data_IF_480757164795
#
_entry.id   IF_480757164795
#
_cell.length_a   1.000
_cell.length_b   1.000
_cell.length_c   1.000
_cell.angle_alpha   90.00
_cell.angle_beta   90.00
_cell.angle_gamma   90.00
#
_symmetry.space_group_name_H-M   'P 1'
#
loop_
_entity.id
_entity.type
_entity.pdbx_description
1 polymer ?
#
# COMPACT_ATOMS: atom_id res chain seq x y z
N UNK A 1 -5.01 -9.60 -35.14
CA UNK A 1 -3.66 -8.60 -35.14
C UNK A 1 -2.29 -9.76 -34.49
N UNK A 2 -1.43 -9.60 -35.04
CA UNK A 2 -0.36 -10.28 -34.71
C UNK A 2 0.58 -9.36 -33.28
N UNK A 3 0.93 -10.18 -32.74
CA UNK A 3 2.04 -9.90 -31.59
C UNK A 3 3.25 -9.16 -32.61
N UNK A 4 4.14 -8.34 -32.04
CA UNK A 4 5.08 -7.65 -32.60
C UNK A 4 6.31 -7.40 -31.31
N UNK A 5 7.27 -8.23 -32.03
CA UNK A 5 8.46 -8.31 -30.55
C UNK A 5 9.44 -6.73 -31.14
N UNK A 6 10.09 -6.47 -30.13
CA UNK A 6 11.22 -5.55 -29.91
C UNK A 6 12.21 -5.50 -29.01
N UNK A 7 13.64 -5.16 -29.09
CA UNK A 7 14.73 -5.75 -28.26
C UNK A 7 14.75 -4.18 -27.66
N UNK A 8 14.24 -3.97 -26.13
CA UNK A 8 14.56 -2.80 -25.42
C UNK A 8 15.59 -2.84 -24.00
N UNK A 9 15.68 -2.03 -23.33
CA UNK A 9 16.59 -1.77 -22.29
C UNK A 9 15.76 -1.65 -21.31
N UNK A 10 15.45 -2.34 -19.94
CA UNK A 10 14.20 -2.40 -19.08
C UNK A 10 14.92 -1.12 -18.12
N UNK A 11 14.22 -0.20 -17.83
CA UNK A 11 14.94 1.10 -16.96
C UNK A 11 14.40 0.91 -15.92
N UNK A 12 13.28 -0.36 -15.84
CA UNK A 12 12.48 0.08 -14.23
C UNK A 12 13.26 -0.16 -13.02
N UNK A 13 14.60 -0.81 -13.48
CA UNK A 13 15.48 -0.77 -11.99
C UNK A 13 17.04 -1.15 -12.36
N UNK A 14 18.02 -0.42 -11.79
CA UNK A 14 19.52 -0.66 -12.58
C UNK A 14 20.31 -0.96 -11.28
N UNK A 15 21.13 -2.08 -11.63
CA UNK A 15 22.03 -2.67 -10.98
C UNK A 15 23.26 -1.37 -10.18
N UNK A 16 22.60 -1.13 -8.79
CA UNK A 16 23.58 0.01 -8.15
C UNK A 16 24.97 -0.26 -8.55
N UNK A 17 25.27 -1.28 -8.30
CA UNK A 17 26.90 -1.75 -8.22
C UNK A 17 27.73 -1.57 -9.44
N UNK A 18 26.81 -1.91 -10.22
CA UNK A 18 27.73 -2.29 -12.25
C UNK A 18 26.91 -0.84 -13.16
N UNK A 19 26.01 -0.49 -12.85
CA UNK A 19 25.48 1.04 -13.24
C UNK A 19 24.78 0.00 -15.27
N UNK A 20 24.01 -1.25 -14.86
CA UNK A 20 23.40 -1.74 -15.69
C UNK A 20 22.23 -2.19 -15.38
N UNK A 21 21.14 -1.70 -16.46
CA UNK A 21 19.98 -2.23 -16.72
C UNK A 21 19.73 -3.68 -16.82
N UNK A 22 18.78 -4.42 -17.00
CA UNK A 22 18.12 -5.85 -17.56
C UNK A 22 17.83 -5.60 -18.97
N UNK A 23 17.93 -6.41 -20.04
CA UNK A 23 17.70 -6.63 -21.50
C UNK A 23 16.43 -7.15 -20.86
N UNK A 24 15.57 -6.95 -22.16
CA UNK A 24 13.92 -7.61 -22.30
C UNK A 24 13.59 -7.22 -23.66
N UNK A 25 12.50 -8.38 -24.01
CA UNK A 25 12.06 -8.43 -25.31
C UNK A 25 10.51 -8.09 -24.95
N UNK A 26 9.77 -7.06 -25.40
CA UNK A 26 9.03 -6.07 -25.23
C UNK A 26 8.15 -6.49 -26.61
N UNK A 27 6.89 -7.50 -25.86
CA UNK A 27 5.88 -8.01 -26.84
C UNK A 27 4.77 -7.41 -27.13
N UNK A 28 4.40 -6.76 -27.96
CA UNK A 28 3.35 -5.92 -28.29
C UNK A 28 2.08 -6.48 -29.00
N UNK A 29 0.81 -6.76 -28.12
CA UNK A 29 -0.40 -7.06 -28.42
C UNK A 29 -1.52 -6.28 -28.27
N UNK A 30 -2.40 -6.21 -29.01
CA UNK A 30 -3.95 -5.40 -28.84
C UNK A 30 -3.35 -3.92 -28.52
N UNK A 31 -2.37 -3.38 -28.77
CA UNK A 31 -1.27 -2.09 -28.23
C UNK A 31 -0.81 -2.07 -27.13
N UNK A 32 -1.14 -3.46 -26.41
CA UNK A 32 -0.38 -3.11 -25.03
C UNK A 32 1.00 -3.86 -24.90
N UNK A 33 2.20 -3.22 -24.53
CA UNK A 33 3.27 -3.50 -24.74
C UNK A 33 3.90 -4.04 -23.21
N UNK A 34 4.11 -5.30 -22.97
CA UNK A 34 4.68 -6.15 -22.30
C UNK A 34 6.04 -6.53 -22.29
N UNK A 35 6.88 -5.59 -21.37
CA UNK A 35 8.29 -6.51 -21.38
C UNK A 35 8.31 -7.75 -20.96
N UNK A 36 9.28 -8.52 -21.78
CA UNK A 36 9.44 -9.69 -21.03
C UNK A 36 11.40 -9.95 -20.86
N UNK A 37 11.90 -9.80 -19.73
CA UNK A 37 12.75 -9.95 -19.18
C UNK A 37 14.08 -11.19 -19.53
N UNK A 38 15.30 -10.84 -19.78
CA UNK A 38 16.44 -11.91 -19.86
C UNK A 38 17.29 -11.62 -19.52
N UNK A 39 18.42 -12.89 -18.96
CA UNK A 39 19.52 -13.20 -17.90
C UNK A 39 20.74 -12.08 -18.45
N UNK A 40 20.44 -10.75 -19.08
CA UNK A 40 21.58 -10.40 -19.65
C UNK A 40 21.50 -8.94 -18.78
N UNK A 41 22.50 -8.22 -18.98
CA UNK A 41 22.88 -7.06 -18.21
C UNK A 41 23.72 -5.82 -18.83
N UNK A 42 23.38 -4.84 -19.45
CA UNK A 42 24.28 -3.78 -20.01
C UNK A 42 24.04 -2.52 -19.84
N UNK A 43 24.97 -1.74 -19.74
CA UNK A 43 24.75 0.13 -19.59
C UNK A 43 23.77 0.17 -20.34
N UNK A 44 23.40 1.53 -20.69
CA UNK A 44 22.72 2.74 -21.46
C UNK A 44 23.87 2.89 -22.79
N UNK A 45 25.06 2.82 -22.95
CA UNK A 45 26.06 3.29 -23.97
C UNK A 45 26.29 2.33 -24.64
N UNK A 46 26.43 0.93 -23.69
CA UNK A 46 26.43 -0.16 -24.64
C UNK A 46 25.55 -0.89 -25.39
N UNK A 47 24.44 -0.50 -24.64
CA UNK A 47 22.94 -0.82 -25.16
C UNK A 47 22.83 -0.03 -26.71
N UNK A 48 23.37 1.42 -27.04
CA UNK A 48 23.04 2.03 -28.05
C UNK A 48 24.12 1.18 -28.60
N UNK A 49 25.52 0.91 -28.65
CA UNK A 49 26.23 0.16 -29.63
C UNK A 49 26.18 -0.84 -30.17
N UNK A 50 25.06 -1.44 -29.48
CA UNK A 50 24.85 -3.08 -30.11
C UNK A 50 24.22 -2.46 -31.38
N UNK A 51 23.84 -1.30 -31.88
CA UNK A 51 23.80 -1.35 -33.20
C UNK A 51 24.45 -1.43 -34.18
N UNK A 52 25.56 -1.06 -34.04
CA UNK A 52 27.16 -0.90 -34.57
C UNK A 52 27.78 -2.03 -35.23
N UNK A 53 28.25 -1.94 -36.40
CA UNK A 53 28.58 -3.14 -37.20
C UNK A 53 29.80 -3.95 -36.76
N UNK A 54 30.80 -2.94 -36.01
CA UNK A 54 31.77 -3.25 -35.19
C UNK A 54 31.55 -3.72 -33.82
N UNK A 55 31.66 -4.64 -32.99
CA UNK A 55 31.36 -4.81 -31.75
C UNK A 55 32.89 -5.97 -30.76
N UNK A 56 33.00 -5.48 -29.92
CA UNK A 56 34.01 -5.97 -29.11
C UNK A 56 33.33 -7.41 -28.94
N UNK A 57 34.68 -8.60 -28.90
CA UNK A 57 34.17 -9.71 -28.60
C UNK A 57 32.95 -10.09 -27.42
N UNK A 58 33.26 -9.56 -26.30
CA UNK A 58 31.79 -9.92 -25.19
C UNK A 58 30.73 -9.30 -25.94
N UNK A 59 30.44 -7.84 -26.65
CA UNK A 59 29.14 -7.00 -26.53
C UNK A 59 28.80 -8.09 -28.35
N UNK A 60 29.55 -8.96 -28.74
CA UNK A 60 29.24 -9.10 -30.08
C UNK A 60 28.00 -10.75 -29.57
N UNK A 61 28.82 -11.23 -28.21
CA UNK A 61 28.36 -12.45 -28.02
C UNK A 61 26.79 -11.89 -27.33
N UNK A 62 26.86 -10.85 -26.44
CA UNK A 62 25.41 -10.61 -26.06
C UNK A 62 24.58 -9.70 -27.32
N UNK A 63 24.94 -9.15 -28.37
CA UNK A 63 23.79 -8.86 -29.44
C UNK A 63 23.24 -10.44 -30.13
N UNK A 64 24.43 -11.81 -29.73
CA UNK A 64 24.03 -12.76 -30.96
C UNK A 64 22.57 -13.68 -29.95
N UNK A 65 23.31 -13.60 -28.87
CA UNK A 65 22.10 -13.76 -27.78
C UNK A 65 20.44 -13.17 -27.61
N UNK A 66 20.70 -11.74 -27.72
CA UNK A 66 19.62 -11.11 -27.70
C UNK A 66 18.95 -11.43 -28.94
N UNK A 67 19.75 -11.97 -29.92
CA UNK A 67 18.72 -11.93 -31.30
C UNK A 67 18.30 -13.24 -31.06
N UNK A 68 19.04 -14.36 -31.18
CA UNK A 68 18.41 -15.66 -30.47
C UNK A 68 17.30 -15.53 -29.48
N UNK A 69 17.23 -14.72 -28.23
CA UNK A 69 16.03 -14.85 -27.88
C UNK A 69 14.84 -13.81 -28.43
N UNK A 70 14.72 -13.17 -29.54
CA UNK A 70 14.02 -12.46 -30.05
C UNK A 70 13.29 -13.47 -31.13
N UNK A 71 14.54 -14.02 -31.93
CA UNK A 71 14.12 -14.76 -32.68
C UNK A 71 13.00 -16.03 -31.92
N UNK A 72 13.27 -16.90 -30.28
CA UNK A 72 12.40 -17.80 -29.81
C UNK A 72 11.00 -17.02 -29.72
N UNK A 73 11.52 -15.60 -29.37
CA UNK A 73 9.73 -15.03 -29.28
C UNK A 73 9.11 -15.11 -30.04
N UNK A 74 9.58 -14.70 -31.35
CA UNK A 74 8.79 -15.26 -32.64
C UNK A 74 8.05 -16.40 -32.96
N UNK A 75 9.43 -17.25 -33.08
CA UNK A 75 8.87 -18.56 -32.91
C UNK A 75 7.46 -19.08 -31.89
N UNK A 76 7.63 -18.45 -30.59
CA UNK A 76 6.87 -19.07 -29.99
C UNK A 76 5.63 -18.16 -29.88
N UNK A 77 5.81 -17.18 -30.57
CA UNK A 77 4.11 -16.00 -31.28
C UNK A 77 3.38 -17.11 -32.34
N UNK A 78 4.42 -17.98 -33.40
CA UNK A 78 3.74 -18.00 -34.34
C UNK A 78 3.04 -19.48 -34.21
N UNK A 79 3.88 -20.28 -32.84
CA UNK A 79 3.06 -21.28 -32.77
C UNK A 79 2.08 -21.26 -31.76
N UNK A 80 1.91 -20.30 -30.77
CA UNK A 80 0.70 -19.94 -30.53
C UNK A 80 -0.51 -19.69 -30.96
N UNK A 81 -1.75 -20.85 -31.04
CA UNK A 81 -2.58 -20.85 -31.75
C UNK A 81 -3.46 -20.01 -31.21
N UNK A 82 -3.89 -19.22 -30.32
CA UNK A 82 -4.42 -18.23 -29.71
C UNK A 82 -3.18 -17.37 -28.94
N UNK A 83 -2.92 -15.86 -29.34
CA UNK A 83 -1.83 -15.33 -28.43
C UNK A 83 -2.62 -14.87 -27.18
N UNK A 84 -1.92 -15.26 -26.13
CA UNK A 84 -2.26 -14.74 -24.73
C UNK A 84 -0.90 -14.37 -23.89
N UNK A 85 -1.24 -13.02 -23.36
CA UNK A 85 0.06 -12.71 -22.70
C UNK A 85 0.73 -14.07 -21.84
N UNK A 86 -0.57 -14.70 -20.88
CA UNK A 86 -0.03 -15.33 -20.11
C UNK A 86 0.34 -17.14 -20.94
N UNK A 87 -0.19 -17.53 -22.08
CA UNK A 87 0.41 -18.47 -22.85
C UNK A 87 2.06 -18.45 -23.19
N UNK A 88 2.05 -16.77 -23.67
CA UNK A 88 3.29 -16.46 -23.85
C UNK A 88 4.38 -16.52 -22.76
N UNK A 89 4.36 -16.34 -21.88
CA UNK A 89 5.01 -15.87 -20.50
C UNK A 89 5.48 -17.48 -20.23
N UNK A 90 4.28 -17.97 -20.16
CA UNK A 90 4.47 -19.94 -19.76
C UNK A 90 6.02 -20.40 -20.89
N UNK A 91 5.35 -20.21 -22.04
CA UNK A 91 6.39 -20.82 -23.36
C UNK A 91 7.59 -20.29 -22.89
N UNK A 92 8.02 -19.02 -22.86
CA UNK A 92 9.16 -18.01 -22.99
C UNK A 92 9.90 -18.28 -22.26
N UNK A 93 9.30 -18.42 -20.64
CA UNK A 93 10.07 -19.62 -19.53
C UNK A 93 10.28 -20.68 -19.14
N UNK A 94 10.01 -21.46 -19.91
CA UNK A 94 9.57 -23.06 -19.89
C UNK A 94 10.80 -23.96 -19.62
N UNK A 95 11.79 -23.24 -20.43
CA UNK A 95 13.42 -23.43 -20.03
C UNK A 95 14.39 -23.02 -18.92
N UNK A 96 14.05 -21.42 -18.53
CA UNK A 96 14.88 -20.55 -17.94
C UNK A 96 14.28 -21.54 -16.34
N UNK A 97 15.34 -22.51 -15.52
CA UNK A 97 15.33 -22.73 -14.24
C UNK A 97 15.63 -21.36 -13.26
N UNK A 98 14.34 -21.28 -12.44
CA UNK A 98 14.22 -20.19 -11.46
C UNK A 98 15.92 -19.69 -10.87
N UNK A 99 16.65 -18.94 -11.57
CA UNK A 99 17.58 -18.76 -10.65
C UNK A 99 17.52 -19.12 -9.21
N UNK A 100 17.79 -20.24 -8.02
CA UNK A 100 18.24 -20.64 -7.48
C UNK A 100 19.06 -20.11 -6.70
N UNK A 101 18.42 -18.74 -5.79
CA UNK A 101 20.38 -17.58 -5.25
C UNK A 101 21.04 -18.99 -5.03
N UNK A 102 22.19 -18.62 -5.29
CA UNK A 102 23.52 -19.59 -5.02
C UNK A 102 24.11 -19.10 -3.85
N UNK A 103 23.12 -19.40 -2.45
CA UNK A 103 23.34 -19.82 -1.08
C UNK A 103 23.01 -20.91 -0.56
N UNK A 104 24.02 -21.91 -0.03
CA UNK A 104 23.58 -23.03 0.22
C UNK A 104 23.23 -22.65 1.69
N UNK A 105 21.89 -22.64 1.90
CA UNK A 105 21.08 -22.56 3.18
C UNK A 105 20.35 -23.91 2.93
N UNK A 106 20.48 -25.22 3.53
CA UNK A 106 20.48 -26.20 3.47
C UNK A 106 18.57 -26.24 3.71
N UNK A 107 17.94 -26.90 2.41
CA UNK A 107 16.30 -27.17 2.49
C UNK A 107 16.45 -28.32 3.89
N UNK A 108 15.39 -27.60 4.81
CA UNK A 108 14.25 -28.28 5.31
C UNK A 108 13.05 -27.36 5.79
N UNK A 109 12.22 -27.80 4.96
CA UNK A 109 10.96 -27.31 5.36
C UNK A 109 10.67 -28.60 5.28
N UNK A 110 9.67 -29.04 6.69
CA UNK A 110 8.69 -30.41 6.65
C UNK A 110 7.41 -30.25 5.69
N UNK A 111 7.33 -31.21 5.17
CA UNK A 111 6.11 -31.02 4.14
C UNK A 111 4.90 -30.78 5.35
N UNK A 112 4.04 -29.68 5.06
CA UNK A 112 2.86 -30.03 5.58
C UNK A 112 1.71 -30.12 4.76
N UNK A 113 0.91 -31.57 5.10
CA UNK A 113 -0.26 -31.79 3.80
C UNK A 113 -1.19 -30.64 3.80
N UNK A 114 -1.08 -30.95 2.78
CA UNK A 114 -2.53 -29.77 1.98
C UNK A 114 -3.71 -30.37 2.99
N UNK A 115 -4.08 -29.25 4.05
CA UNK A 115 -5.30 -29.23 4.43
C UNK A 115 -6.90 -29.84 3.54
N UNK A 116 -7.11 -31.43 3.06
CA UNK A 116 -8.54 -31.18 2.36
C UNK A 116 -9.39 -30.28 2.59
N UNK A 117 -10.63 -29.83 1.71
CA UNK A 117 -11.89 -29.07 1.83
C UNK A 117 -11.83 -27.28 1.85
N UNK A 118 -11.12 -27.37 0.46
CA UNK A 118 -11.47 -25.54 0.47
C UNK A 118 -12.81 -25.74 0.28
N UNK A 119 -13.20 -25.23 1.27
CA UNK A 119 -14.90 -24.20 0.51
C UNK A 119 -14.47 -22.71 0.88
N UNK A 120 -15.53 -22.06 0.26
CA UNK A 120 -15.58 -21.25 -0.43
C UNK A 120 -15.91 -20.04 0.75
N UNK A 121 -15.14 -20.22 1.77
CA UNK A 121 -16.14 -19.29 3.45
C UNK A 121 -14.51 -18.43 3.07
N UNK A 122 -14.69 -17.20 3.37
CA UNK A 122 -14.07 -16.36 4.18
C UNK A 122 -12.71 -16.72 5.65
N UNK A 123 -11.51 -17.07 5.14
CA UNK A 123 -10.69 -17.39 6.52
C UNK A 123 -10.92 -16.57 7.51
N UNK A 124 -11.45 -15.73 7.45
CA UNK A 124 -11.81 -14.69 8.60
C UNK A 124 -13.53 -14.89 9.14
N UNK A 125 -13.08 -15.18 10.22
CA UNK A 125 -14.08 -14.55 11.48
C UNK A 125 -13.51 -13.95 12.56
N UNK A 126 -13.50 -12.06 12.35
CA UNK A 126 -12.91 -11.87 13.31
C UNK A 126 -13.69 -12.14 14.80
N UNK A 127 -14.88 -12.65 15.13
CA UNK A 127 -15.95 -13.10 16.03
C UNK A 127 -15.15 -13.91 17.17
N UNK A 128 -14.32 -14.31 16.85
CA UNK A 128 -13.55 -15.74 17.77
C UNK A 128 -13.12 -15.08 18.49
N UNK A 129 -13.32 -15.05 19.61
CA UNK A 129 -12.35 -13.89 20.76
C UNK A 129 -12.77 -12.79 20.94
N UNK A 130 -13.57 -12.40 20.18
CA UNK A 130 -13.56 -10.80 21.13
C UNK A 130 -14.17 -10.95 22.44
N UNK A 131 -13.56 -9.50 23.10
CA UNK A 131 -14.42 -9.18 24.33
C UNK A 131 -14.99 -7.82 23.85
N UNK A 132 -16.53 -8.20 24.55
CA UNK A 132 -17.32 -7.55 24.09
C UNK A 132 -17.65 -6.22 24.60
N UNK A 133 -16.74 -5.57 24.41
CA UNK A 133 -16.87 -3.80 24.88
C UNK A 133 -17.50 -3.00 23.34
N UNK A 134 -17.56 -3.70 22.21
CA UNK A 134 -17.89 -3.03 21.46
C UNK A 134 -18.92 -3.57 20.11
N UNK A 135 -19.78 -3.09 20.34
CA UNK A 135 -20.64 -3.59 19.63
C UNK A 135 -21.11 -3.59 17.69
N UNK A 136 -21.97 -3.50 16.94
CA UNK A 136 -21.90 -3.52 15.62
C UNK A 136 -21.21 -2.36 14.75
N UNK A 137 -20.14 -2.71 14.24
CA UNK A 137 -19.34 -2.16 12.93
C UNK A 137 -18.87 -0.87 14.05
N UNK A 138 -17.78 -0.17 14.36
CA UNK A 138 -17.12 1.03 14.77
C UNK A 138 -17.54 2.07 13.57
N UNK A 139 -17.47 1.63 12.46
CA UNK A 139 -17.83 2.89 11.25
C UNK A 139 -18.96 2.99 9.92
N UNK A 140 -19.87 1.48 10.85
CA UNK A 140 -21.26 2.17 10.67
C UNK A 140 -22.09 3.17 10.50
N UNK A 141 -21.47 4.16 11.82
CA UNK A 141 -22.00 5.34 11.91
C UNK A 141 -21.78 6.54 10.95
N UNK A 142 -22.76 6.80 10.27
CA UNK A 142 -22.27 7.65 9.65
C UNK A 142 -22.88 9.41 9.72
N UNK A 143 -21.18 9.43 9.95
CA UNK A 143 -21.22 10.95 10.49
C UNK A 143 -21.61 12.13 10.02
N UNK A 144 -22.05 12.17 9.03
CA UNK A 144 -22.68 13.01 8.21
C UNK A 144 -24.07 12.96 8.72
N UNK A 145 -24.85 12.30 9.65
CA UNK A 145 -26.44 12.22 9.76
C UNK A 145 -26.16 12.56 10.91
N UNK A 146 -25.31 13.18 11.48
CA UNK A 146 -25.19 13.60 12.93
C UNK A 146 -25.96 15.45 12.85
N UNK A 147 -26.72 16.00 13.91
CA UNK A 147 -27.03 17.24 13.51
C UNK A 147 -26.25 17.79 14.81
N UNK A 148 -25.16 18.72 14.43
CA UNK A 148 -24.85 19.85 15.33
C UNK A 148 -24.95 21.19 15.73
N UNK A 149 -25.70 21.49 15.28
CA UNK A 149 -26.74 22.17 16.12
C UNK A 149 -27.06 22.63 17.60
N UNK A 150 -27.13 21.89 18.03
CA UNK A 150 -27.44 21.53 19.49
C UNK A 150 -26.29 21.67 20.02
N UNK A 151 -24.98 21.43 19.35
CA UNK A 151 -23.60 21.19 19.96
C UNK A 151 -22.63 22.39 19.84
N UNK A 152 -23.35 23.40 18.79
CA UNK A 152 -23.08 24.63 19.48
C UNK A 152 -22.14 25.43 17.39
N UNK A 153 -21.46 26.74 17.52
CA UNK A 153 -21.49 27.14 16.53
C UNK A 153 -19.84 26.87 15.82
N UNK A 154 -19.01 26.19 16.46
CA UNK A 154 -17.66 25.54 15.72
C UNK A 154 -18.22 24.21 15.57
N UNK A 155 -18.93 23.31 16.57
CA UNK A 155 -19.64 22.33 16.02
C UNK A 155 -20.28 21.93 14.57
N UNK A 156 -21.11 22.75 14.22
CA UNK A 156 -21.68 23.18 12.91
C UNK A 156 -21.01 23.33 12.10
N UNK A 157 -19.74 23.84 12.10
CA UNK A 157 -18.68 24.16 11.02
C UNK A 157 -17.97 22.85 10.79
N UNK A 158 -17.37 22.26 11.94
CA UNK A 158 -17.06 21.06 12.18
C UNK A 158 -17.70 20.00 11.05
N UNK A 159 -18.60 19.97 11.30
CA UNK A 159 -20.46 19.06 10.98
C UNK A 159 -20.25 19.18 9.33
N UNK A 160 -20.32 20.36 9.15
CA UNK A 160 -20.71 20.67 7.74
C UNK A 160 -19.02 20.09 6.35
N UNK A 161 -18.03 20.12 7.60
CA UNK A 161 -16.91 20.22 6.65
C UNK A 161 -16.47 18.36 6.45
N UNK A 162 -17.14 17.63 7.58
CA UNK A 162 -17.11 16.47 7.95
C UNK A 162 -18.32 15.51 6.60
N UNK A 163 -19.32 15.87 6.38
CA UNK A 163 -20.42 16.00 5.57
C UNK A 163 -19.94 15.88 4.71
N UNK A 164 -18.80 17.37 3.73
CA UNK A 164 -18.00 17.04 2.82
C UNK A 164 -16.66 15.94 2.55
N UNK A 165 -16.09 15.50 3.67
CA UNK A 165 -15.40 14.62 3.83
C UNK A 165 -15.97 13.19 3.49
N UNK A 166 -16.97 12.92 3.88
CA UNK A 166 -17.40 11.83 3.94
C UNK A 166 -18.31 11.75 2.64
N UNK A 167 -18.94 12.66 1.67
CA UNK A 167 -19.18 12.62 0.08
C UNK A 167 -17.81 12.25 -0.43
N UNK A 168 -16.79 12.86 -0.03
CA UNK A 168 -15.30 12.64 -0.86
C UNK A 168 -15.02 11.23 -0.33
N UNK A 169 -15.79 10.18 0.16
CA UNK A 169 -15.29 8.94 0.80
C UNK A 169 -13.77 9.10 1.27
N UNK A 170 -13.75 9.97 2.03
CA UNK A 170 -12.66 10.96 2.68
C UNK A 170 -12.91 10.39 4.31
N UNK A 171 -12.82 9.54 4.61
CA UNK A 171 -13.84 8.62 6.08
C UNK A 171 -12.59 8.65 7.14
N UNK A 172 -11.24 8.38 6.90
CA UNK A 172 -10.40 8.39 7.86
C UNK A 172 -10.16 9.94 8.29
N UNK A 173 -10.27 11.03 7.27
CA UNK A 173 -9.84 12.38 7.65
C UNK A 173 -10.91 12.67 8.42
N UNK A 174 -12.21 12.20 8.11
CA UNK A 174 -13.78 12.61 8.75
C UNK A 174 -13.80 12.58 9.94
N UNK A 175 -13.27 10.90 10.23
CA UNK A 175 -12.96 10.70 11.89
C UNK A 175 -12.06 11.34 12.66
N UNK A 176 -11.22 11.66 12.13
CA UNK A 176 -10.39 12.39 12.82
C UNK A 176 -10.74 14.11 13.24
N UNK A 177 -11.08 14.34 12.28
CA UNK A 177 -12.50 15.77 12.67
C UNK A 177 -13.22 15.42 13.29
N UNK A 178 -13.96 14.25 13.27
CA UNK A 178 -14.98 13.82 14.49
C UNK A 178 -14.62 13.39 16.27
N UNK A 179 -13.17 13.50 16.15
CA UNK A 179 -12.82 13.24 17.42
C UNK A 179 -12.26 14.01 17.90
N UNK A 180 -11.85 15.21 16.96
CA UNK A 180 -10.85 16.04 17.20
C UNK A 180 -12.45 17.37 17.81
N UNK A 181 -13.69 17.31 17.20
CA UNK A 181 -14.35 18.16 17.75
C UNK A 181 -15.25 17.20 19.24
N UNK A 182 -14.87 16.35 19.39
CA UNK A 182 -15.59 15.78 20.47
C UNK A 182 -14.44 15.50 21.70
N UNK A 183 -13.48 15.82 21.46
CA UNK A 183 -12.50 16.28 22.58
C UNK A 183 -12.50 17.67 22.91
N UNK A 184 -12.74 18.86 21.64
CA UNK A 184 -12.72 20.43 21.97
C UNK A 184 -14.06 20.41 22.91
N UNK A 185 -15.19 19.83 22.42
CA UNK A 185 -16.32 19.98 23.42
C UNK A 185 -16.72 19.22 24.64
N UNK A 186 -15.54 18.17 24.93
CA UNK A 186 -15.51 17.70 26.15
C UNK A 186 -14.88 18.64 27.13
N UNK A 187 -13.73 19.67 26.40
CA UNK A 187 -13.24 20.21 27.32
C UNK A 187 -13.67 21.53 27.77
N UNK A 188 -14.82 22.07 26.32
CA UNK A 188 -15.67 23.21 26.35
C UNK A 188 -16.75 23.17 25.66
N UNK A 189 -18.25 22.69 26.27
CA UNK A 189 -19.13 22.93 26.01
C UNK A 189 -20.07 23.95 25.00
N UNK A 190 -20.92 23.85 23.67
CA UNK A 190 -21.03 24.91 22.87
C UNK A 190 -20.18 26.26 22.70
N UNK A 191 -19.05 25.90 21.96
CA UNK A 191 -18.03 26.41 21.85
C UNK A 191 -18.29 27.50 20.97
N UNK A 192 -17.92 28.36 20.82
CA UNK A 192 -17.83 29.73 19.80
C UNK A 192 -16.45 29.90 19.27
N UNK A 193 -15.97 31.08 18.29
CA UNK A 193 -14.71 31.01 17.77
C UNK A 193 -14.11 31.77 18.29
N UNK A 194 -15.19 33.01 19.15
CA UNK A 194 -14.52 34.09 20.07
C UNK A 194 -13.93 34.02 21.15
N UNK A 195 -14.44 32.34 21.53
CA UNK A 195 -13.67 31.15 23.02
C UNK A 195 -12.70 30.96 23.09
N UNK A 196 -12.60 30.72 21.86
CA UNK A 196 -10.41 30.32 21.00
C UNK A 196 -9.48 30.96 20.91
N UNK A 197 -8.96 31.40 21.93
CA UNK A 197 -8.50 32.48 22.39
C UNK A 197 -6.96 32.00 22.06
N UNK A 198 -5.54 32.42 21.84
CA UNK A 198 -4.51 32.22 22.29
C UNK A 198 -4.84 31.08 23.61
N UNK A 199 -4.96 32.15 24.84
CA UNK A 199 -4.80 31.54 26.05
C UNK A 199 -5.89 30.10 26.38
N UNK A 200 -7.10 29.75 25.86
CA UNK A 200 -7.77 28.56 25.60
C UNK A 200 -7.19 27.64 24.96
N UNK A 201 -6.17 27.82 24.08
CA UNK A 201 -5.43 26.92 23.04
C UNK A 201 -4.41 26.34 24.10
N UNK A 202 -3.57 27.19 24.32
CA UNK A 202 -2.70 26.95 25.74
C UNK A 202 -3.78 25.99 26.99
N UNK A 203 -4.23 26.19 27.41
CA UNK A 203 -4.59 25.66 28.48
C UNK A 203 -5.48 24.39 28.42
N UNK A 204 -6.63 24.00 26.96
CA UNK A 204 -6.76 22.96 26.24
C UNK A 204 -5.52 22.06 25.91
N UNK A 205 -4.19 22.43 25.56
CA UNK A 205 -3.27 21.54 25.70
C UNK A 205 -2.57 21.00 26.71
N UNK A 206 -2.47 21.70 27.50
CA UNK A 206 -2.27 21.35 29.24
C UNK A 206 -3.53 20.50 29.66
N UNK A 207 -5.07 20.78 29.52
CA UNK A 207 -5.54 19.55 29.81
C UNK A 207 -6.10 18.67 29.40
N UNK A 208 -5.32 18.46 27.86
CA UNK A 208 -4.99 17.20 27.08
C UNK A 208 -3.56 16.16 27.63
N UNK A 209 -2.76 16.90 28.12
CA UNK A 209 -1.70 16.74 29.00
C UNK A 209 -1.58 15.72 29.68
N UNK A 210 -2.62 16.52 31.02
CA UNK A 210 -3.07 16.07 31.86
C UNK A 210 -3.81 14.75 31.72
N UNK A 211 -4.45 14.75 30.58
CA UNK A 211 -5.17 13.55 30.21
C UNK A 211 -4.32 12.61 29.60
N UNK A 212 -3.29 12.33 29.27
CA UNK A 212 -1.93 11.25 29.42
C UNK A 212 -2.18 11.25 27.71
N UNK A 213 -2.86 12.41 26.76
CA UNK A 213 -2.30 12.46 25.64
C UNK A 213 -1.11 13.05 25.07
N UNK A 214 -0.92 13.02 23.78
CA UNK A 214 0.30 13.07 23.16
C UNK A 214 0.74 14.73 23.13
N UNK A 215 1.89 15.33 22.66
CA UNK A 215 1.71 16.67 22.22
C UNK A 215 1.56 16.28 20.54
N UNK A 216 1.73 14.77 19.87
CA UNK A 216 1.32 14.73 18.71
C UNK A 216 -0.43 14.67 18.45
N UNK A 217 -0.94 14.16 19.47
CA UNK A 217 -2.31 14.49 19.64
C UNK A 217 -2.84 15.60 19.45
N UNK A 218 -2.65 16.38 20.18
CA UNK A 218 -3.00 17.45 20.53
C UNK A 218 -2.69 18.35 19.01
N UNK A 219 -1.35 18.24 18.74
CA UNK A 219 -1.00 19.18 17.63
C UNK A 219 -1.96 17.99 15.80
N UNK A 220 -2.49 17.05 16.17
CA UNK A 220 -3.13 16.72 14.73
C UNK A 220 -4.66 17.31 15.34
N UNK A 221 -5.38 17.61 16.46
CA UNK A 221 -6.69 18.09 16.20
C UNK A 221 -6.35 19.70 16.38
N UNK A 222 -5.66 20.25 17.04
CA UNK A 222 -5.90 22.04 16.85
C UNK A 222 -4.88 22.28 15.34
N UNK A 223 -4.73 21.10 14.22
CA UNK A 223 -4.38 21.39 13.05
C UNK A 223 -5.58 21.27 12.22
N UNK A 224 -6.98 20.77 12.89
CA UNK A 224 -8.45 19.90 12.29
C UNK A 224 -8.44 21.71 12.72
N UNK A 225 -8.51 22.04 13.84
CA UNK A 225 -9.51 23.06 14.23
C UNK A 225 -9.60 24.42 13.26
N UNK A 226 -7.80 24.37 13.40
CA UNK A 226 -6.78 25.51 12.13
C UNK A 226 -7.69 25.47 10.87
N UNK A 227 -7.53 24.36 10.06
CA UNK A 227 -8.34 24.16 9.34
C UNK A 227 -9.99 24.71 9.13
N UNK A 228 -10.79 24.55 10.26
CA UNK A 228 -12.06 25.11 10.15
C UNK A 228 -11.97 26.86 10.06
N UNK A 229 -10.84 27.08 11.16
CA UNK A 229 -11.11 28.22 11.49
C UNK A 229 -10.31 29.17 9.51
N UNK A 230 -9.73 28.53 9.29
CA UNK A 230 -9.25 29.11 7.72
C UNK A 230 -10.65 29.16 6.99
N UNK A 231 -11.43 28.01 6.41
CA UNK A 231 -12.33 27.71 6.01
C UNK A 231 -13.29 28.70 6.20
N UNK A 232 -13.78 29.03 7.47
CA UNK A 232 -14.54 29.86 7.98
C UNK A 232 -14.29 31.38 7.69
N UNK A 233 -13.13 32.02 7.88
CA UNK A 233 -12.38 33.27 7.30
C UNK A 233 -12.62 33.26 5.74
N UNK A 234 -12.37 32.27 5.05
CA UNK A 234 -12.56 31.79 3.42
C UNK A 234 -13.91 32.32 2.99
N UNK A 235 -14.68 31.45 3.84
CA UNK A 235 -16.12 32.02 3.44
C UNK A 235 -17.11 33.47 3.84
N UNK A 236 -15.88 34.21 4.58
CA UNK A 236 -16.51 35.33 4.78
C UNK A 236 -17.33 35.61 6.33
N UNK A 237 -17.53 34.11 6.78
CA UNK A 237 -18.26 33.89 8.31
C UNK A 237 -17.40 34.11 9.48
N UNK A 238 -16.44 34.23 9.52
CA UNK A 238 -15.35 34.43 10.43
C UNK A 238 -13.94 35.73 10.09
N UNK A 239 -14.78 36.62 10.89
CA UNK A 239 -13.11 37.83 11.22
C UNK A 239 -11.67 37.66 10.94
N UNK A 240 -10.90 37.94 10.49
CA UNK A 240 -9.66 37.71 10.52
C UNK A 240 -8.74 37.79 11.85
N UNK A 241 -9.22 39.08 12.40
CA UNK A 241 -9.11 39.52 13.78
C UNK A 241 -9.44 38.03 15.23
N UNK A 242 -10.28 37.24 14.73
CA UNK A 242 -10.68 36.03 15.63
C UNK A 242 -9.54 34.90 15.88
N UNK A 243 -8.45 35.50 14.58
CA UNK A 243 -7.74 33.91 13.97
C UNK A 243 -6.29 33.71 15.22
N UNK A 244 -6.64 32.62 15.93
CA UNK A 244 -5.87 32.87 16.92
C UNK A 244 -4.23 31.84 17.10
N UNK A 245 -4.10 31.58 15.40
CA UNK A 245 -2.96 30.51 15.08
C UNK A 245 -1.29 31.22 14.02
N UNK A 246 -0.50 31.13 14.75
CA UNK A 246 0.41 31.69 14.23
C UNK A 246 1.91 32.06 15.07
N UNK A 247 3.06 32.27 14.16
CA UNK A 247 4.25 32.31 14.45
C UNK A 247 4.26 33.74 16.02
N UNK A 248 3.39 34.62 16.21
CA UNK A 248 3.20 35.53 17.59
C UNK A 248 1.92 35.54 18.05
N UNK A 249 1.42 33.84 17.69
CA UNK A 249 0.15 33.59 18.31
C UNK A 249 0.73 32.08 18.62
N UNK A 250 -0.47 31.47 18.92
CA UNK A 250 -0.53 29.75 19.30
C UNK A 250 -0.03 29.24 17.94
N UNK A 251 1.25 28.67 18.72
CA UNK A 251 1.74 27.30 17.45
C UNK A 251 1.56 26.23 17.88
N UNK A 252 1.02 25.45 16.97
CA UNK A 252 0.43 24.25 17.02
C UNK A 252 1.76 23.09 17.06
N UNK A 253 1.70 22.15 18.37
CA UNK A 253 2.87 21.35 18.84
C UNK A 253 3.15 20.44 17.18
N UNK A 254 4.60 20.08 17.20
CA UNK A 254 4.71 19.04 16.20
C UNK A 254 5.62 17.81 17.03
N UNK A 255 5.00 16.89 16.88
CA UNK A 255 5.28 15.57 17.57
C UNK A 255 6.66 15.01 16.84
N UNK A 256 7.67 14.77 17.22
CA UNK A 256 9.13 14.08 17.25
C UNK A 256 8.85 12.40 16.57
N UNK A 257 9.50 12.16 15.41
CA UNK A 257 9.14 10.70 15.40
C UNK A 257 10.25 9.98 15.61
N UNK A 258 9.96 8.46 16.61
CA UNK A 258 11.66 8.11 16.75
C UNK A 258 10.94 6.95 15.78
N UNK A 259 12.52 6.82 15.64
CA UNK A 259 12.69 5.25 14.51
C UNK A 259 12.90 4.28 15.12
N UNK A 260 11.89 3.39 14.73
CA UNK A 260 11.22 2.21 15.14
C UNK A 260 12.19 0.80 14.34
N UNK A 261 13.15 1.00 14.02
CA UNK A 261 13.68 0.19 12.75
C UNK A 261 14.11 -0.98 13.50
N UNK A 262 13.58 -2.50 13.16
CA UNK A 262 14.32 -3.68 13.52
C UNK A 262 15.71 -3.71 13.33
N UNK A 263 16.50 -4.26 14.08
CA UNK A 263 17.76 -5.12 13.88
C UNK A 263 17.48 -6.30 13.16
N UNK A 264 18.49 -6.30 11.68
CA UNK A 264 18.97 -8.01 11.27
C UNK A 264 18.52 -9.16 11.63
N UNK A 265 18.97 -9.25 12.91
CA UNK A 265 19.13 -10.30 14.19
C UNK A 265 17.49 -10.36 14.31
N UNK A 266 16.73 -9.25 14.60
CA UNK A 266 15.16 -9.66 14.81
C UNK A 266 14.44 -10.25 13.68
N UNK A 267 14.50 -9.29 12.18
CA UNK A 267 14.17 -9.67 11.22
C UNK A 267 14.79 -11.30 10.98
N UNK A 268 15.71 -11.94 11.39
CA UNK A 268 15.94 -12.81 10.92
C UNK A 268 15.23 -13.82 12.39
N UNK A 269 14.60 -13.58 13.07
CA UNK A 269 14.26 -14.54 13.86
C UNK A 269 12.55 -14.46 13.36
N UNK A 270 12.21 -13.02 12.76
CA UNK A 270 10.68 -13.36 12.16
C UNK A 270 10.29 -14.19 10.86
N UNK A 271 11.93 -13.80 10.40
CA UNK A 271 12.00 -15.04 9.51
C UNK A 271 11.80 -16.46 9.39
N UNK A 272 12.53 -17.32 10.22
CA UNK A 272 12.78 -18.70 10.58
C UNK A 272 11.78 -18.77 11.76
N UNK A 273 11.05 -17.74 12.24
CA UNK A 273 10.01 -18.33 12.97
C UNK A 273 8.93 -19.37 12.62
N UNK A 274 8.73 -20.34 13.22
CA UNK A 274 7.73 -21.45 12.56
C UNK A 274 6.57 -21.31 13.31
N UNK A 275 5.26 -21.09 12.90
CA UNK A 275 4.37 -20.86 13.55
C UNK A 275 3.28 -22.04 13.98
N UNK A 276 2.29 -22.17 15.26
CA UNK A 276 1.88 -23.32 15.75
C UNK A 276 0.97 -23.55 14.30
N UNK A 277 0.98 -24.52 13.69
CA UNK A 277 -0.26 -25.44 12.43
C UNK A 277 -1.51 -25.38 13.66
N UNK A 278 -2.09 -25.22 14.72
CA UNK A 278 -2.85 -25.35 15.62
C UNK A 278 -3.78 -23.26 14.86
N UNK A 279 -3.14 -22.61 15.07
CA UNK A 279 -2.69 -20.94 14.83
C UNK A 279 -2.91 -20.37 13.59
N UNK A 280 -4.03 -20.76 12.83
CA UNK A 280 -3.66 -19.99 11.37
C UNK A 280 -3.49 -18.72 11.54
N UNK A 281 -4.11 -18.14 12.20
CA UNK A 281 -3.74 -16.51 12.41
C UNK A 281 -1.83 -15.80 12.39
N UNK A 282 -1.46 -16.98 13.13
CA UNK A 282 -0.18 -17.17 13.57
C UNK A 282 0.99 -16.68 11.84
N UNK A 283 0.85 -17.71 11.45
CA UNK A 283 1.77 -18.52 10.07
C UNK A 283 0.95 -16.81 9.05
N UNK A 284 -0.56 -16.38 8.96
CA UNK A 284 -0.67 -16.07 7.89
C UNK A 284 -0.23 -14.26 8.03
N UNK A 285 -0.16 -14.12 9.81
CA UNK A 285 0.14 -12.66 9.57
C UNK A 285 1.78 -12.74 9.72
N UNK A 286 2.23 -13.37 9.93
CA UNK A 286 4.20 -13.66 9.85
C UNK A 286 4.21 -13.27 8.41
N UNK A 287 3.46 -14.14 7.39
CA UNK A 287 3.68 -14.02 6.03
C UNK A 287 3.21 -12.83 5.34
N UNK A 288 1.86 -12.17 5.73
CA UNK A 288 1.69 -10.96 5.22
C UNK A 288 2.45 -9.60 5.65
N UNK A 289 3.34 -10.00 6.81
CA UNK A 289 4.23 -8.70 7.56
C UNK A 289 5.61 -9.06 6.38
N UNK A 290 6.13 -10.52 6.31
CA UNK A 290 7.27 -10.25 5.08
C UNK A 290 6.84 -10.09 3.82
N UNK A 291 5.73 -10.37 3.55
CA UNK A 291 5.43 -9.89 2.20
C UNK A 291 5.79 -8.50 2.46
N UNK A 292 5.10 -7.73 2.98
CA UNK A 292 5.17 -6.17 3.58
C UNK A 292 6.93 -5.56 3.67
N UNK A 293 7.58 -6.45 4.14
CA UNK A 293 9.12 -6.30 4.36
C UNK A 293 9.80 -6.46 2.45
N UNK A 294 9.64 -7.48 2.19
CA UNK A 294 9.78 -7.86 0.73
C UNK A 294 9.70 -6.60 -0.04
N UNK A 295 8.35 -6.38 -0.14
CA UNK A 295 7.86 -5.28 -1.18
C UNK A 295 8.22 -3.68 -0.60
N UNK A 296 9.35 -3.41 0.03
CA UNK A 296 9.64 -2.30 0.42
C UNK A 296 9.19 -1.51 1.45
N UNK A 297 8.60 -2.34 2.40
CA UNK A 297 7.62 -1.60 3.28
C UNK A 297 6.47 -0.84 2.98
N UNK A 298 6.07 -2.03 1.56
CA UNK A 298 4.39 -1.62 1.31
C UNK A 298 3.60 -1.27 2.48
N UNK A 299 2.72 -0.27 2.42
CA UNK A 299 1.92 -0.08 3.86
C UNK A 299 1.02 -1.55 4.01
N UNK A 300 0.04 -1.78 5.29
CA UNK A 300 -0.92 -3.20 4.88
C UNK A 300 -1.76 -2.79 4.00
N UNK A 301 -2.19 -1.06 4.47
CA UNK A 301 -3.53 -0.83 3.93
C UNK A 301 -3.35 -0.97 1.79
N UNK A 302 -2.38 -0.82 1.68
CA UNK A 302 -2.17 -0.74 -0.01
C UNK A 302 -1.56 -2.06 -0.32
N UNK A 303 -1.18 -3.11 0.59
CA UNK A 303 -1.73 -4.43 0.74
C UNK A 303 -3.31 -4.90 0.41
N UNK A 304 -3.72 -4.94 1.17
CA UNK A 304 -5.23 -5.48 1.23
C UNK A 304 -5.72 -4.50 0.02
N UNK A 305 -5.52 -3.70 -0.73
CA UNK A 305 -5.96 -2.90 -2.14
C UNK A 305 -5.20 -3.51 -3.22
N UNK A 306 -3.87 -5.08 -3.29
CA UNK A 306 -3.27 -5.03 -4.68
C UNK A 306 -4.29 -5.91 -5.18
N UNK A 307 -4.14 -6.25 -6.31
CA UNK A 307 -5.00 -7.16 -7.29
C UNK A 307 -4.35 -7.62 -8.10
N UNK A 308 -4.80 -8.79 -8.73
CA UNK A 308 -3.43 -9.74 -10.00
C UNK A 308 -3.23 -8.68 -11.19
N UNK A 309 -4.01 -8.00 -11.42
CA UNK A 309 -3.91 -6.81 -12.24
C UNK A 309 -2.99 -5.76 -12.56
N UNK A 310 -1.88 -6.07 -10.83
CA UNK A 310 -0.90 -4.48 -10.74
C UNK A 310 0.17 -5.67 -11.07
N UNK A 311 -0.01 -7.13 -11.34
CA UNK A 311 1.31 -7.80 -11.14
C UNK A 311 1.62 -7.62 -12.78
N UNK A 312 2.82 -7.17 -13.40
CA UNK A 312 3.15 -7.08 -14.58
C UNK A 312 4.60 -7.83 -15.00
N UNK A 313 4.19 -8.95 -15.44
CA UNK A 313 5.46 -9.59 -15.16
C UNK A 313 6.06 -10.22 -13.98
N UNK A 314 8.01 -9.86 -13.74
CA UNK A 314 8.34 -9.53 -12.23
C UNK A 314 7.83 -9.09 -11.33
N UNK A 315 7.32 -7.94 -12.21
CA UNK A 315 6.58 -6.77 -10.78
C UNK A 315 5.51 -6.65 -10.81
N UNK A 316 5.21 -6.22 -9.26
CA UNK A 316 3.60 -5.41 -8.67
C UNK A 316 4.10 -4.17 -9.13
N UNK A 317 2.95 -3.30 -9.86
CA UNK A 317 3.08 -1.86 -10.04
C UNK A 317 1.99 -1.04 -9.44
N UNK A 318 2.12 -0.48 -8.60
CA UNK A 318 0.85 0.05 -7.60
C UNK A 318 1.21 1.64 -7.40
N UNK A 319 0.28 2.74 -7.16
CA UNK A 319 0.55 4.05 -7.18
C UNK A 319 -0.50 3.84 -5.29
N UNK A 320 0.43 4.47 -4.67
CA UNK A 320 -0.43 4.53 -3.22
C UNK A 320 -1.72 4.89 -3.02
N UNK A 321 -2.08 4.43 -2.25
CA UNK A 321 -3.66 4.12 -1.66
C UNK A 321 -3.91 5.89 -1.70
N UNK A 322 -2.76 6.28 -0.64
CA UNK A 322 -2.65 8.03 0.19
C UNK A 322 -2.60 9.24 -0.54
N UNK A 323 -2.34 8.79 -2.10
CA UNK A 323 -2.21 9.56 -2.94
C UNK A 323 -3.59 9.99 -4.09
N UNK A 324 -4.38 8.83 -3.98
CA UNK A 324 -6.09 8.85 -4.84
C UNK A 324 -6.21 10.31 -4.81
N UNK A 325 -6.41 11.24 -3.23
CA UNK A 325 -6.88 12.33 -3.37
C UNK A 325 -5.93 13.15 -3.59
N UNK A 326 -4.80 13.45 -3.68
CA UNK A 326 -3.73 14.46 -3.95
C UNK A 326 -3.91 14.85 -5.28
N UNK A 327 -3.76 16.25 -5.05
CA UNK A 327 -4.35 17.56 -6.05
C UNK A 327 -2.65 17.75 -6.99
N UNK A 328 -1.95 17.32 -5.84
CA UNK A 328 -0.82 17.86 -5.96
C UNK A 328 0.29 16.78 -6.64
N UNK A 329 0.94 16.68 -7.97
CA UNK A 329 1.27 16.05 -8.76
C UNK A 329 1.38 14.74 -9.21
N UNK A 330 2.06 14.44 -10.27
CA UNK A 330 2.23 13.03 -11.22
C UNK A 330 2.49 11.81 -9.97
N UNK A 331 1.79 11.13 -9.41
CA UNK A 331 1.61 10.24 -8.69
C UNK A 331 2.43 8.86 -9.06
N UNK A 332 3.83 9.04 -8.04
CA UNK A 332 4.86 8.01 -8.95
C UNK A 332 3.88 6.97 -8.89
N UNK A 333 4.24 6.02 -9.71
CA UNK A 333 4.30 4.50 -9.41
C UNK A 333 5.46 3.68 -8.82
N UNK A 334 5.06 2.74 -8.05
CA UNK A 334 6.08 1.86 -7.46
C UNK A 334 6.03 0.73 -7.85
N UNK A 335 7.28 0.38 -8.27
CA UNK A 335 7.83 -0.76 -8.98
C UNK A 335 8.54 -1.73 -7.64
N UNK A 336 7.80 -2.73 -7.54
CA UNK A 336 7.94 -4.23 -6.40
C UNK A 336 8.53 -5.16 -7.31
N UNK A 337 9.69 -5.76 -7.61
CA UNK A 337 10.11 -6.97 -7.48
C UNK A 337 9.46 -8.05 -6.71
N UNK A 338 8.79 -9.17 -7.50
CA UNK A 338 8.55 -10.61 -7.14
C UNK A 338 9.58 -11.17 -7.18
N UNK A 339 9.87 -11.27 -5.61
CA UNK A 339 10.90 -12.78 -5.59
C UNK A 339 10.25 -13.68 -5.00
N UNK A 340 11.17 -15.26 -4.80
CA UNK A 340 10.42 -16.36 -4.83
C UNK A 340 9.77 -16.63 -3.43
N UNK A 341 10.37 -16.18 -2.56
CA UNK A 341 9.42 -15.98 -1.29
C UNK A 341 8.26 -14.99 -0.98
N UNK A 342 7.81 -13.68 -1.73
CA UNK A 342 6.66 -13.27 -2.20
C UNK A 342 5.49 -14.22 -2.87
N UNK A 343 6.17 -15.17 -3.90
CA UNK A 343 5.39 -15.47 -4.81
C UNK A 343 4.89 -16.69 -3.76
N UNK A 344 5.68 -17.68 -3.30
CA UNK A 344 5.03 -18.76 -1.97
C UNK A 344 4.00 -18.22 -1.42
N UNK A 345 4.08 -16.73 -0.32
CA UNK A 345 2.85 -15.85 0.25
C UNK A 345 1.91 -15.81 -0.58
N UNK A 346 2.24 -15.39 -1.82
CA UNK A 346 0.95 -15.17 -2.71
C UNK A 346 0.45 -16.30 -2.76
N UNK A 347 0.74 -17.94 -3.44
CA UNK A 347 0.49 -18.93 -3.75
C UNK A 347 -0.29 -19.70 -2.43
N UNK A 348 0.35 -18.82 -1.39
CA UNK A 348 -0.30 -19.69 -0.09
C UNK A 348 -1.55 -18.83 0.05
N UNK A 349 -1.39 -17.86 0.43
CA UNK A 349 -2.82 -17.24 0.96
C UNK A 349 -3.32 -16.11 0.11
N UNK A 350 -3.25 -16.13 -1.21
CA UNK A 350 -3.74 -15.19 -2.27
C UNK A 350 -5.00 -15.81 -2.56
N UNK A 351 -5.79 -15.32 -3.15
CA UNK A 351 -7.51 -15.62 -3.89
C UNK A 351 -6.99 -16.76 -5.20
N UNK A 352 -7.88 -17.82 -5.41
CA UNK A 352 -7.32 -18.73 -6.26
C UNK A 352 -7.39 -18.03 -7.50
N UNK A 353 -8.53 -17.42 -8.13
CA UNK A 353 -8.86 -16.38 -8.55
C UNK A 353 -8.23 -15.81 -8.95
N UNK A 354 -7.48 -15.64 -9.82
CA UNK A 354 -6.10 -14.71 -10.31
C UNK A 354 -6.44 -13.59 -11.84
N UNK A 355 -7.99 -13.64 -11.93
CA UNK A 355 -8.37 -12.74 -12.53
C UNK A 355 -7.67 -11.07 -12.71
N UNK A 356 -7.87 -10.54 -13.57
CA UNK A 356 -6.87 -9.29 -13.22
C UNK A 356 -7.57 -8.27 -12.17
N UNK A 357 -8.90 -8.15 -11.77
CA UNK A 357 -9.47 -7.38 -11.38
C UNK A 357 -9.95 -7.99 -9.98
N UNK A 358 -9.64 -9.58 -9.69
CA UNK A 358 -9.52 -9.54 -8.38
C UNK A 358 -8.30 -9.35 -7.23
N UNK A 359 -8.83 -9.16 -6.42
CA UNK A 359 -7.59 -8.94 -5.32
C UNK A 359 -6.49 -10.17 -4.68
N UNK A 360 -5.35 -10.04 -4.71
CA UNK A 360 -4.46 -10.67 -4.51
C UNK A 360 -4.79 -11.34 -2.74
N UNK A 361 -5.30 -10.55 -2.02
CA UNK A 361 -5.20 -11.20 -0.61
C UNK A 361 -6.64 -11.21 -0.48
N UNK A 362 -7.44 -12.20 0.30
CA UNK A 362 -8.93 -12.25 0.53
C UNK A 362 -8.94 -11.26 1.56
N UNK A 363 -8.73 -9.64 1.71
CA UNK A 363 -8.95 -8.82 2.86
C UNK A 363 -10.43 -7.94 2.23
N UNK A 364 -10.45 -7.88 1.24
CA UNK A 364 -11.44 -7.20 0.63
C UNK A 364 -12.45 -7.89 -0.72
N UNK A 365 -13.04 -7.70 -0.99
CA UNK A 365 -14.29 -8.00 -2.14
C UNK A 365 -14.81 -6.67 -3.27
N UNK A 366 -15.08 -7.11 -4.32
CA UNK A 366 -16.34 -6.30 -4.94
C UNK A 366 -17.59 -5.65 -4.58
N UNK A 367 -17.96 -5.14 -4.56
CA UNK A 367 -19.36 -4.58 -4.47
C UNK A 367 -19.31 -3.83 -2.53
N UNK A 368 -18.23 -3.93 -2.13
CA UNK A 368 -18.32 -3.84 -1.07
C UNK A 368 -18.42 -1.79 -1.05
N UNK A 369 -19.34 -1.50 0.23
CA UNK A 369 -19.35 0.04 0.33
C UNK A 369 -18.13 0.20 0.97
N UNK A 370 -17.54 1.83 0.68
CA UNK A 370 -16.31 2.75 1.17
C UNK A 370 -16.36 2.44 2.67
N UNK A 371 -17.60 2.73 3.77
CA UNK A 371 -17.19 2.35 4.72
C UNK A 371 -16.65 0.76 5.61
N UNK A 372 -17.60 0.07 4.66
CA UNK A 372 -17.35 -1.70 4.81
C UNK A 372 -15.98 -1.95 4.70
N UNK A 373 -15.59 -1.34 3.59
CA UNK A 373 -13.94 -1.57 2.81
C UNK A 373 -12.96 -0.83 4.50
N UNK A 374 -13.73 0.27 4.64
CA UNK A 374 -12.42 1.01 5.57
C UNK A 374 -12.12 0.08 6.59
N UNK A 375 -14.02 -0.91 6.94
CA UNK A 375 -13.62 -1.38 8.85
C UNK A 375 -12.58 -3.05 8.32
N UNK A 376 -12.68 -3.92 7.19
CA UNK A 376 -11.92 -5.03 6.85
C UNK A 376 -10.08 -4.14 6.70
N UNK A 377 -9.84 -3.34 6.25
CA UNK A 377 -8.93 -3.04 6.24
C UNK A 377 -8.20 -2.56 7.29
N UNK A 378 -9.24 -1.75 8.54
CA UNK A 378 -8.62 -1.74 9.79
C UNK A 378 -8.50 -2.93 10.88
N UNK A 379 -9.48 -4.08 10.51
CA UNK A 379 -9.14 -5.01 10.63
C UNK A 379 -8.09 -5.97 10.35
N UNK A 380 -7.83 -6.62 9.27
CA UNK A 380 -6.37 -6.63 8.38
C UNK A 380 -5.50 -6.01 9.21
N UNK A 381 -5.19 -4.30 9.77
CA UNK A 381 -3.83 -3.95 10.10
C UNK A 381 -4.08 -3.85 11.82
N UNK A 382 -5.47 -4.23 12.26
CA UNK A 382 -5.04 -4.75 13.57
C UNK A 382 -4.87 -6.33 13.89
N UNK A 383 -4.94 -7.01 12.90
CA UNK A 383 -5.13 -8.64 12.85
C UNK A 383 -3.17 -8.91 12.82
N UNK A 384 -2.87 -7.85 11.96
CA UNK A 384 -1.15 -7.87 11.92
C UNK A 384 -0.21 -7.42 12.96
N UNK A 385 -1.15 -6.09 13.71
CA UNK A 385 -0.49 -5.24 14.57
C UNK A 385 -0.57 -6.55 16.31
N UNK A 386 -1.78 -7.17 16.28
CA UNK A 386 -1.87 -8.17 17.55
C UNK A 386 -0.68 -9.09 17.53
N UNK A 387 -0.63 -9.40 16.40
CA UNK A 387 -0.11 -11.05 16.21
C UNK A 387 1.37 -10.76 15.83
N UNK A 388 1.81 -9.46 15.42
CA UNK A 388 3.20 -8.89 15.24
C UNK A 388 3.65 -8.14 16.82
N UNK A 389 3.01 -8.32 18.01
CA UNK A 389 3.56 -7.72 19.29
C UNK A 389 4.75 -8.89 19.68
N UNK A 390 6.17 -8.36 19.07
CA UNK A 390 7.76 -8.32 19.56
C UNK A 390 7.71 -8.33 21.09
#
# INVERSE_FOLDING_TARGET
MEATTARILDKRRMLKKSKTYRLAIRVTFDRKPVPFLLDLHLSENDFKKLSSPRLGKELSEIRNKFAEEENRAKEIIKNLGTFTFDAFREEFYRHKKHRKPKGKIQKVFPNIAEPEGYTSRPLFSPSEGRSQKYGKGKYDKVRSNIDYADWGPVAVAFGEYIKILDSQERLGTSENYFIALKSLLEYKKNLRFEDITVKFLYDYEQWMLAKKNTLTTVGIYLRNLRCIFNNQISDGLLLQKYYPFGKRKYQIPTGTNVKKALDFSDIKKIYEYQPDPANKNEGYTRDIWLFGFFSNGINPKDIAYLKYGNIDGEFIIIKREKVKFTRRSNPKNILIPINEEMQAIINRWGNQDRSPDNYIFPVLTDGLSAHRRRDLVQEFIRLINDWMKI
#
